data_IF_993354642767
#
_entry.id   IF_993354642767
#
_cell.length_a   1.000
_cell.length_b   1.000
_cell.length_c   1.000
_cell.angle_alpha   90.00
_cell.angle_beta   90.00
_cell.angle_gamma   90.00
#
_symmetry.space_group_name_H-M   'P 1'
#
loop_
_entity.id
_entity.type
_entity.pdbx_description
1 polymer ?
#
# COMPACT_ATOMS: atom_id res chain seq x y z
N UNK A 1 15.37 7.86 12.13
CA UNK A 1 14.04 7.16 11.37
C UNK A 1 13.51 7.51 9.94
N UNK A 2 13.67 8.80 9.77
CA UNK A 2 13.18 9.24 8.30
C UNK A 2 14.45 8.57 7.19
N UNK A 3 15.73 9.37 7.64
CA UNK A 3 16.59 8.49 6.72
C UNK A 3 16.81 7.02 6.66
N UNK A 4 16.23 6.33 7.55
CA UNK A 4 16.31 4.77 7.66
C UNK A 4 14.86 4.37 6.57
N UNK A 5 13.58 4.83 6.67
CA UNK A 5 12.85 4.63 5.84
C UNK A 5 12.84 5.17 4.11
N UNK A 6 13.83 5.90 3.88
CA UNK A 6 14.22 6.77 2.42
C UNK A 6 15.28 5.39 2.22
N UNK A 7 16.33 5.49 2.69
CA UNK A 7 17.83 4.69 2.22
C UNK A 7 17.81 3.48 2.33
N UNK A 8 17.16 2.73 3.93
CA UNK A 8 17.39 1.69 4.10
C UNK A 8 18.83 1.48 4.64
N UNK A 9 19.41 0.87 5.58
CA UNK A 9 20.16 0.59 6.59
C UNK A 9 21.28 -0.65 6.28
N UNK A 10 22.33 -0.73 6.58
CA UNK A 10 23.18 -1.94 7.05
C UNK A 10 22.77 -2.30 8.53
N UNK A 11 23.14 -3.47 9.09
CA UNK A 11 23.28 -4.58 10.38
C UNK A 11 23.91 -5.36 10.41
N UNK A 12 23.83 -5.91 11.24
CA UNK A 12 24.76 -7.76 11.64
C UNK A 12 23.33 -8.46 11.75
N UNK A 13 23.13 -9.07 10.95
CA UNK A 13 22.38 -10.85 11.14
C UNK A 13 23.36 -11.66 11.17
N UNK A 14 23.15 -12.39 12.37
CA UNK A 14 24.15 -13.35 13.14
C UNK A 14 25.33 -12.92 12.55
N UNK A 15 25.82 -12.10 12.94
CA UNK A 15 27.71 -11.19 12.26
C UNK A 15 28.11 -11.08 11.11
N UNK A 16 27.03 -11.41 10.13
CA UNK A 16 27.34 -11.35 8.10
C UNK A 16 26.51 -9.82 7.61
N UNK A 17 26.98 -8.85 7.44
CA UNK A 17 26.54 -7.18 6.97
C UNK A 17 25.43 -7.61 6.10
N UNK A 18 23.85 -7.42 6.42
CA UNK A 18 23.14 -7.16 5.46
C UNK A 18 22.18 -5.80 5.31
N UNK A 19 21.92 -5.80 4.29
CA UNK A 19 20.95 -4.78 4.27
C UNK A 19 19.76 -4.93 4.13
N UNK A 20 18.42 -3.95 4.37
CA UNK A 20 17.26 -3.58 3.91
C UNK A 20 16.97 -2.69 3.49
N UNK A 21 16.37 -2.81 2.61
CA UNK A 21 15.61 -1.78 1.68
C UNK A 21 14.92 -0.21 3.00
N UNK A 22 14.04 0.81 2.39
CA UNK A 22 13.77 1.44 3.34
C UNK A 22 11.88 0.87 3.54
N UNK A 23 11.49 0.57 2.63
CA UNK A 23 10.32 -0.14 2.85
C UNK A 23 10.65 -1.44 3.81
N UNK A 24 11.48 -2.45 3.72
CA UNK A 24 11.65 -3.79 4.23
C UNK A 24 12.00 -3.28 5.80
N UNK A 25 12.55 -1.93 5.97
CA UNK A 25 12.93 -1.38 7.04
C UNK A 25 11.57 -1.07 8.24
N UNK A 26 10.79 -0.32 7.13
CA UNK A 26 9.08 0.20 7.75
C UNK A 26 8.45 -1.21 7.95
N UNK A 27 9.08 -2.40 7.55
CA UNK A 27 8.08 -3.00 7.06
C UNK A 27 8.50 -4.16 8.52
N UNK A 28 10.02 -4.36 8.57
CA UNK A 28 10.13 -5.23 9.90
C UNK A 28 10.39 -4.51 11.83
N UNK A 29 10.37 -2.71 11.56
CA UNK A 29 10.34 -1.90 12.57
C UNK A 29 8.68 -1.08 12.92
N UNK A 30 8.17 -1.01 11.95
CA UNK A 30 6.94 -0.27 12.33
C UNK A 30 5.89 -1.03 11.81
N UNK A 31 5.45 -2.06 10.99
CA UNK A 31 4.24 -3.08 10.65
C UNK A 31 3.75 -3.22 11.91
N UNK A 32 2.48 -3.74 12.04
CA UNK A 32 2.33 -4.54 13.23
C UNK A 32 1.34 -5.68 12.26
N UNK A 33 1.43 -6.60 12.71
CA UNK A 33 1.00 -7.97 11.80
C UNK A 33 0.07 -9.24 13.10
N UNK A 34 -0.09 -9.96 12.92
CA UNK A 34 -1.30 -11.08 13.27
C UNK A 34 -0.96 -11.07 15.05
N UNK A 35 0.85 -11.39 14.87
CA UNK A 35 1.49 -11.89 16.05
C UNK A 35 2.31 -10.97 16.80
N UNK A 36 2.02 -9.40 16.12
CA UNK A 36 2.95 -8.35 16.52
C UNK A 36 3.86 -7.74 15.54
N UNK A 37 5.51 -8.01 16.21
CA UNK A 37 5.99 -7.58 15.02
C UNK A 37 6.61 -8.35 14.25
N UNK A 38 6.51 -7.90 12.65
CA UNK A 38 7.44 -9.21 11.46
C UNK A 38 8.69 -9.75 12.17
N UNK A 39 8.91 -11.07 11.91
CA UNK A 39 10.75 -11.50 11.89
C UNK A 39 11.44 -10.84 10.45
N UNK A 40 12.31 -11.29 10.94
CA UNK A 40 13.69 -10.83 9.66
C UNK A 40 13.26 -12.10 8.53
N UNK A 41 13.23 -12.56 7.11
CA UNK A 41 13.30 -13.56 6.55
C UNK A 41 14.00 -13.22 5.62
N UNK A 42 14.84 -13.64 4.24
CA UNK A 42 15.41 -13.64 3.91
C UNK A 42 14.94 -13.63 2.21
N UNK A 43 14.01 -14.61 2.24
CA UNK A 43 13.05 -14.38 1.14
C UNK A 43 12.35 -12.94 1.13
N UNK A 44 11.50 -12.33 2.37
CA UNK A 44 11.59 -11.25 2.36
C UNK A 44 11.96 -9.74 2.23
N UNK A 45 13.46 -9.94 2.26
CA UNK A 45 14.64 -9.37 2.03
C UNK A 45 14.56 -9.35 0.51
N UNK A 46 14.71 -10.07 -0.56
CA UNK A 46 14.78 -10.40 -1.57
C UNK A 46 13.38 -9.55 -2.43
N UNK A 47 12.66 -9.83 -1.98
CA UNK A 47 11.21 -9.53 -2.28
C UNK A 47 11.08 -8.39 -2.25
N UNK A 48 11.83 -7.32 -1.02
CA UNK A 48 11.83 -6.01 -1.10
C UNK A 48 12.87 -5.42 -1.67
N UNK A 49 14.39 -5.64 -1.89
CA UNK A 49 15.40 -5.44 -2.98
C UNK A 49 14.79 -5.32 -4.39
N UNK A 50 13.82 -6.42 -5.21
CA UNK A 50 13.21 -6.98 -6.07
C UNK A 50 12.32 -5.43 -6.42
N UNK A 51 11.39 -5.75 -5.78
CA UNK A 51 10.11 -4.08 -5.33
C UNK A 51 10.89 -2.62 -5.60
N UNK A 52 11.56 -2.76 -5.01
CA UNK A 52 12.46 -1.46 -5.12
C UNK A 52 13.24 -1.23 -6.59
N UNK A 53 13.87 -2.14 -7.05
CA UNK A 53 14.02 -2.14 -8.37
C UNK A 53 13.02 -2.12 -9.05
N UNK A 54 12.03 -2.57 -9.02
CA UNK A 54 10.61 -2.15 -9.88
C UNK A 54 9.91 -0.89 -9.96
N UNK A 55 10.21 -0.09 -8.86
CA UNK A 55 9.78 1.30 -8.28
C UNK A 55 10.32 2.35 -9.21
N UNK A 56 11.69 1.86 -9.13
CA UNK A 56 12.93 3.01 -9.73
C UNK A 56 12.87 2.52 -11.72
N UNK A 57 12.22 1.14 -11.91
CA UNK A 57 12.18 1.20 -13.58
C UNK A 57 11.01 2.03 -14.09
N UNK A 58 11.14 3.09 -14.44
CA UNK A 58 9.59 3.68 -15.08
C UNK A 58 8.60 2.85 -16.08
N UNK A 59 9.51 2.03 -16.65
CA UNK A 59 8.91 1.03 -17.90
C UNK A 59 7.93 -0.08 -17.17
N UNK A 60 8.35 -0.08 -15.78
CA UNK A 60 8.28 -1.48 -15.15
C UNK A 60 6.71 -0.61 -14.31
N UNK A 61 5.42 -1.89 -14.74
CA UNK A 61 4.57 -1.37 -14.08
C UNK A 61 3.96 -2.18 -12.95
N UNK A 62 5.29 -2.81 -12.32
CA UNK A 62 5.70 -3.30 -11.10
C UNK A 62 5.38 -5.16 -10.73
N UNK A 63 5.61 -5.88 -9.95
CA UNK A 63 5.49 -7.21 -9.60
C UNK A 63 4.90 -7.84 -9.64
N UNK A 64 4.48 -9.55 -10.56
CA UNK A 64 4.17 -10.49 -10.21
C UNK A 64 4.62 -11.39 -9.26
N UNK A 65 3.93 -11.77 -8.03
CA UNK A 65 4.78 -12.64 -7.12
C UNK A 65 4.01 -14.32 -6.89
N UNK A 66 4.59 -15.07 -7.35
CA UNK A 66 4.28 -16.42 -6.99
C UNK A 66 5.09 -16.93 -5.74
N UNK A 67 3.53 -16.69 -4.76
CA UNK A 67 4.08 -17.12 -3.21
C UNK A 67 3.90 -18.61 -2.83
N UNK A 68 4.87 -18.87 -1.94
CA UNK A 68 3.96 -20.27 -0.89
C UNK A 68 2.70 -19.89 0.19
N UNK A 69 1.63 -20.82 0.41
CA UNK A 69 1.17 -20.20 1.74
C UNK A 69 1.69 -19.46 2.68
N UNK A 70 1.03 -19.14 3.27
CA UNK A 70 1.85 -18.25 4.80
C UNK A 70 2.89 -17.62 4.53
N UNK A 71 3.16 -16.77 2.84
CA UNK A 71 4.19 -15.93 2.74
C UNK A 71 4.85 -14.87 3.35
N UNK A 72 3.61 -14.16 3.55
CA UNK A 72 3.45 -13.01 4.27
C UNK A 72 2.91 -11.57 3.61
N UNK A 73 2.81 -12.33 1.96
CA UNK A 73 2.74 -11.40 0.79
C UNK A 73 1.56 -9.98 1.15
N UNK A 74 0.27 -10.81 1.88
CA UNK A 74 -0.54 -9.22 2.01
C UNK A 74 -0.29 -8.78 3.29
N UNK A 75 0.42 -8.92 4.60
CA UNK A 75 1.28 -7.96 4.87
C UNK A 75 2.25 -7.15 4.65
N UNK A 76 3.23 -7.80 3.93
CA UNK A 76 4.08 -6.96 2.96
C UNK A 76 3.46 -5.90 1.93
N UNK A 77 2.31 -6.31 1.46
CA UNK A 77 1.69 -5.17 0.52
C UNK A 77 1.00 -4.22 1.16
N UNK A 78 0.24 -4.61 2.17
CA UNK A 78 -0.25 -3.76 2.94
C UNK A 78 0.76 -2.67 3.90
N UNK A 79 1.86 -2.95 4.45
CA UNK A 79 2.92 -2.16 4.87
C UNK A 79 3.10 -1.55 3.99
N UNK A 80 3.59 -1.76 2.60
CA UNK A 80 3.84 -0.96 1.49
C UNK A 80 2.98 0.52 1.38
N UNK A 81 1.57 -0.11 1.30
CA UNK A 81 0.71 0.76 0.95
C UNK A 81 0.73 2.03 1.85
N UNK A 82 0.78 1.31 3.02
CA UNK A 82 0.68 2.20 4.16
C UNK A 82 2.24 3.18 4.50
N UNK A 83 3.54 2.69 3.79
CA UNK A 83 4.44 3.37 3.95
C UNK A 83 4.45 4.48 2.86
N UNK A 84 3.98 4.03 1.73
CA UNK A 84 3.99 5.23 0.64
C UNK A 84 2.77 5.98 0.72
N UNK A 85 1.76 5.78 1.17
CA UNK A 85 0.18 6.37 1.47
C UNK A 85 0.80 7.58 2.78
N UNK A 86 2.02 7.41 3.12
CA UNK A 86 2.15 8.29 4.25
C UNK A 86 3.34 9.20 4.23
N UNK A 87 3.57 9.42 2.66
CA UNK A 87 4.63 9.78 2.47
C UNK A 87 4.51 10.61 0.97
N UNK A 88 2.93 10.39 0.67
CA UNK A 88 2.78 11.06 -0.75
C UNK A 88 1.90 11.45 -0.73
N UNK A 89 1.51 12.89 -1.90
CA UNK A 89 1.19 13.77 -1.74
C UNK A 89 -0.24 13.49 -2.96
N UNK A 90 -1.77 13.69 -2.67
CA UNK A 90 -2.40 13.96 -4.03
C UNK A 90 -2.60 12.44 -4.87
N UNK A 91 -2.37 11.43 -3.86
CA UNK A 91 -2.07 10.04 -4.38
C UNK A 91 -3.47 9.15 -4.07
N UNK A 92 -3.30 7.95 -4.66
CA UNK A 92 -4.81 7.30 -4.51
C UNK A 92 -4.14 5.78 -4.51
N UNK A 93 -4.41 5.08 -3.52
CA UNK A 93 -4.04 3.41 -3.01
C UNK A 93 -5.14 2.58 -3.55
N UNK A 94 -5.28 1.41 -4.16
CA UNK A 94 -6.08 0.65 -4.40
C UNK A 94 -5.80 -0.67 -3.98
N UNK A 95 -7.15 -1.86 -3.75
CA UNK A 95 -6.65 -3.17 -2.97
C UNK A 95 -7.73 -3.93 -3.76
N UNK A 96 -7.52 -5.05 -4.33
CA UNK A 96 -8.08 -5.85 -4.92
C UNK A 96 -7.44 -7.41 -4.00
N UNK A 97 -8.46 -8.18 -4.41
CA UNK A 97 -8.46 -9.46 -4.04
C UNK A 97 -9.08 -10.38 -4.99
N UNK A 98 -9.43 -11.42 -4.47
CA UNK A 98 -10.08 -13.02 -5.07
C UNK A 98 -11.78 -12.60 -4.88
N UNK A 99 -12.35 -11.73 -4.19
CA UNK A 99 -13.32 -11.24 -3.90
C UNK A 99 -13.36 -9.89 -3.18
N UNK A 100 -14.32 -9.34 -3.48
CA UNK A 100 -14.86 -8.43 -2.42
C UNK A 100 -14.73 -8.05 -1.00
N UNK A 101 -15.08 -9.10 0.07
CA UNK A 101 -15.14 -9.15 1.14
C UNK A 101 -13.86 -9.36 1.94
N UNK A 102 -13.08 -10.30 0.67
CA UNK A 102 -11.37 -10.94 1.07
C UNK A 102 -10.22 -9.40 0.95
N UNK A 103 -10.81 -8.56 -0.18
CA UNK A 103 -10.17 -6.95 -0.23
C UNK A 103 -10.72 -6.42 1.23
N UNK A 104 -11.90 -6.24 1.58
CA UNK A 104 -12.19 -5.76 2.75
C UNK A 104 -11.36 -6.20 3.88
N UNK A 105 -10.90 -6.94 4.10
CA UNK A 105 -10.89 -8.00 4.97
C UNK A 105 -9.12 -7.83 5.09
N UNK A 106 -8.59 -7.39 3.61
CA UNK A 106 -6.82 -6.77 3.46
C UNK A 106 -7.07 -5.85 4.19
N UNK A 107 -7.86 -4.54 3.78
CA UNK A 107 -8.25 -3.49 4.35
C UNK A 107 -7.94 -3.32 5.61
N UNK A 108 -9.04 -3.82 5.97
CA UNK A 108 -9.63 -3.77 8.02
C UNK A 108 -8.62 -4.62 8.74
N UNK A 109 -8.09 -5.28 8.20
CA UNK A 109 -7.37 -6.33 9.56
C UNK A 109 -6.06 -6.06 9.16
N UNK A 110 -5.56 -5.48 7.93
CA UNK A 110 -3.94 -5.75 8.10
C UNK A 110 -3.54 -3.82 7.64
N UNK A 111 -3.96 -3.27 6.79
CA UNK A 111 -3.88 -1.87 6.11
C UNK A 111 -4.02 -0.72 7.26
N UNK A 112 -5.55 -0.99 7.96
CA UNK A 112 -6.04 0.06 9.15
C UNK A 112 -5.05 -0.53 10.57
N UNK A 113 -5.11 -1.58 11.22
CA UNK A 113 -4.10 -1.74 11.73
C UNK A 113 -2.49 -1.34 11.77
N UNK A 114 -1.72 -1.44 10.32
CA UNK A 114 -0.91 -0.92 10.44
C UNK A 114 -0.94 0.48 10.57
N UNK A 115 -1.16 0.94 9.76
CA UNK A 115 -1.55 2.72 10.06
C UNK A 115 -1.83 3.19 11.78
N UNK A 116 -2.88 2.57 12.39
CA UNK A 116 -3.24 3.12 13.45
C UNK A 116 -1.90 2.29 14.63
N UNK A 117 -1.20 1.73 14.18
CA UNK A 117 -0.14 1.35 15.32
C UNK A 117 1.80 2.05 14.50
N UNK A 118 1.12 2.97 13.53
CA UNK A 118 2.89 3.77 13.32
C UNK A 118 2.72 4.60 14.36
N UNK A 119 4.25 4.99 14.72
CA UNK A 119 4.36 6.07 15.81
C UNK A 119 3.74 7.41 14.93
N UNK A 120 3.71 8.52 16.14
CA UNK A 120 3.01 9.80 15.99
C UNK A 120 3.89 10.72 14.54
N UNK A 121 5.09 10.35 14.93
CA UNK A 121 6.24 11.19 14.11
C UNK A 121 5.94 10.59 12.43
N UNK A 122 5.19 9.24 12.16
CA UNK A 122 4.85 8.81 10.94
C UNK A 122 3.57 8.99 10.68
N UNK A 123 2.60 9.41 11.59
CA UNK A 123 1.45 9.46 11.18
C UNK A 123 0.79 10.85 10.37
N UNK A 124 0.50 11.18 9.03
CA UNK A 124 -0.03 12.28 8.90
C UNK A 124 -2.19 12.61 9.69
N UNK A 125 -2.00 13.55 9.28
CA UNK A 125 -3.50 14.25 9.88
C UNK A 125 -4.69 13.16 8.81
N UNK A 126 -5.19 12.28 10.03
CA UNK A 126 -5.74 11.50 9.19
C UNK A 126 -7.70 11.94 9.30
N UNK A 127 -7.99 12.08 8.25
CA UNK A 127 -9.51 12.18 8.31
C UNK A 127 -10.60 11.33 8.73
N UNK A 128 -11.79 11.29 9.04
CA UNK A 128 -12.76 10.34 9.59
C UNK A 128 -12.42 9.34 10.97
N UNK A 129 -12.97 8.30 11.22
CA UNK A 129 -12.61 7.42 12.51
C UNK A 129 -10.95 6.72 12.17
N UNK A 130 -10.36 6.20 14.01
CA UNK A 130 -9.44 5.83 13.63
C UNK A 130 -9.42 4.29 12.55
N UNK A 131 -10.41 3.71 12.80
CA UNK A 131 -10.74 2.03 12.23
C UNK A 131 -12.04 2.41 11.24
N UNK A 132 -11.49 2.67 9.61
CA UNK A 132 -12.12 2.95 8.76
C UNK A 132 -12.83 1.80 8.29
N UNK A 133 -13.99 1.31 7.34
CA UNK A 133 -13.84 0.02 7.02
C UNK A 133 -14.34 0.20 5.24
N UNK A 134 -13.98 1.40 4.71
CA UNK A 134 -13.81 1.61 3.26
C UNK A 134 -12.91 2.32 3.19
N UNK A 135 -12.65 3.42 3.24
CA UNK A 135 -11.55 4.24 3.13
C UNK A 135 -10.79 4.75 4.04
N UNK A 136 -9.13 4.74 4.34
CA UNK A 136 -8.28 5.53 4.82
C UNK A 136 -8.01 6.92 4.44
N UNK A 137 -8.22 8.36 4.84
CA UNK A 137 -8.23 9.49 4.12
C UNK A 137 -6.94 9.82 5.15
N UNK A 138 -5.97 10.73 4.45
CA UNK A 138 -4.91 11.31 5.38
C UNK A 138 -5.01 12.91 4.29
N UNK A 139 -5.57 13.91 5.10
CA UNK A 139 -6.34 14.66 4.57
C UNK A 139 -6.59 15.37 5.77
N UNK A 140 -6.70 17.12 5.89
CA UNK A 140 -7.50 17.61 7.13
C UNK A 140 -8.62 17.87 7.05
N UNK A 141 -9.66 17.49 7.78
CA UNK A 141 -11.08 17.07 7.89
C UNK A 141 -11.43 18.86 8.00
N UNK A 142 -12.48 18.44 7.04
CA UNK A 142 -13.13 19.95 7.02
C UNK A 142 -13.78 20.76 7.93
N UNK A 143 -14.47 19.99 9.26
CA UNK A 143 -14.62 20.94 10.46
C UNK A 143 -13.18 21.54 11.07
N UNK A 144 -11.92 20.61 11.07
CA UNK A 144 -11.06 21.86 11.53
C UNK A 144 -10.78 22.28 10.63
N UNK A 145 -11.09 22.87 9.03
CA UNK A 145 -10.30 23.73 8.03
C UNK A 145 -11.18 24.96 8.78
N UNK A 146 -12.61 24.31 8.92
CA UNK A 146 -14.20 25.59 9.08
C UNK A 146 -14.11 26.48 10.43
N UNK A 147 -13.01 25.54 11.69
CA UNK A 147 -13.05 25.93 12.76
C UNK A 147 -11.95 26.86 13.24
N UNK A 148 -10.92 26.66 12.12
CA UNK A 148 -9.42 27.38 11.95
C UNK A 148 -9.53 28.07 11.12
N UNK A 149 -10.65 28.79 10.16
CA UNK A 149 -10.92 30.07 9.46
C UNK A 149 -11.87 30.97 9.89
N UNK A 150 -12.57 30.50 10.98
CA UNK A 150 -12.92 31.60 11.96
C UNK A 150 -12.13 31.72 12.95
N UNK A 151 -10.87 31.28 13.58
CA UNK A 151 -10.59 31.70 14.77
C UNK A 151 -9.53 32.68 14.14
N UNK A 152 -8.84 32.81 12.73
CA UNK A 152 -7.21 32.63 12.54
C UNK A 152 -7.53 34.17 11.80
N UNK A 153 -8.82 34.43 11.05
CA UNK A 153 -9.39 35.70 10.37
C UNK A 153 -8.83 35.56 8.66
N UNK A 154 -8.45 34.20 7.88
CA UNK A 154 -8.63 34.21 6.42
C UNK A 154 -7.55 33.59 6.02
N UNK A 155 -6.32 33.46 6.85
CA UNK A 155 -5.17 32.83 6.18
C UNK A 155 -5.06 31.38 6.16
N UNK A 156 -4.85 31.03 4.67
CA UNK A 156 -5.60 29.40 4.61
C UNK A 156 -4.69 28.61 4.64
N UNK A 157 -3.01 29.00 5.13
CA UNK A 157 -1.73 27.69 4.41
C UNK A 157 -0.91 27.13 5.39
N UNK A 158 -1.47 26.89 7.26
CA UNK A 158 -1.19 26.06 7.80
C UNK A 158 -0.98 25.01 8.36
N UNK A 159 -2.21 24.07 7.84
CA UNK A 159 -2.20 23.09 8.00
C UNK A 159 -2.64 21.61 6.17
N UNK A 160 -1.68 21.66 5.92
CA UNK A 160 -1.06 20.94 4.60
C UNK A 160 -1.91 19.49 5.17
N UNK A 161 -2.91 18.93 4.62
CA UNK A 161 -3.04 17.20 4.75
C UNK A 161 -2.14 17.03 3.37
N UNK A 162 -2.21 15.47 2.94
CA UNK A 162 -1.51 15.09 1.81
C UNK A 162 -2.43 14.38 0.98
N UNK A 163 -3.13 14.99 1.51
CA UNK A 163 -4.67 14.44 0.20
C UNK A 163 -4.90 13.02 -0.51
N UNK A 164 -4.09 12.27 0.47
CA UNK A 164 -4.05 10.54 0.15
C UNK A 164 -5.25 9.48 0.38
N UNK A 165 -5.43 8.66 -0.12
CA UNK A 165 -6.32 7.66 0.07
C UNK A 165 -5.84 6.28 -0.30
N UNK A 166 -6.24 5.59 0.80
CA UNK A 166 -6.40 4.38 0.80
C UNK A 166 -7.72 3.55 0.67
N UNK A 167 -7.83 2.72 -0.63
CA UNK A 167 -9.39 1.97 -0.08
C UNK A 167 -9.47 1.07 -0.98
N UNK A 168 -10.47 -0.31 -0.72
CA UNK A 168 -10.89 -1.40 -1.54
C UNK A 168 -12.41 -1.31 -2.58
N UNK A 169 -12.17 -2.10 -3.13
CA UNK A 169 -13.07 -2.66 -4.44
C UNK A 169 -13.53 -3.87 -4.61
N UNK A 170 -14.95 -4.14 -4.41
CA UNK A 170 -15.67 -5.23 -5.01
C UNK A 170 -14.38 -5.60 -6.88
N UNK A 171 -13.91 -6.88 -6.57
CA UNK A 171 -13.42 -7.59 -7.55
C UNK A 171 -14.33 -7.45 -9.07
N UNK A 172 -13.84 -7.21 -10.01
CA UNK A 172 -14.66 -7.05 -11.31
C UNK A 172 -13.52 -6.95 -12.10
N UNK A 173 -13.88 -6.63 -13.77
CA UNK A 173 -13.13 -6.17 -14.85
C UNK A 173 -12.92 -5.40 -14.83
N UNK A 174 -13.84 -3.74 -14.53
CA UNK A 174 -14.07 -2.60 -14.49
C UNK A 174 -13.39 -2.45 -13.34
N UNK A 175 -13.02 -3.00 -12.10
CA UNK A 175 -12.32 -1.95 -11.03
C UNK A 175 -11.45 -1.11 -10.98
N UNK A 176 -11.55 -0.52 -10.38
CA UNK A 176 -10.76 1.21 -10.03
C UNK A 176 -10.45 1.57 -11.90
N UNK A 177 -11.60 1.70 -13.30
CA UNK A 177 -11.96 2.14 -14.43
C UNK A 177 -11.90 4.08 -13.98
N UNK A 178 -10.52 4.10 -15.13
CA UNK A 178 -11.26 6.16 -14.89
C UNK A 178 -10.14 6.49 -13.78
N UNK A 179 -10.20 6.01 -12.83
CA UNK A 179 -9.41 6.11 -11.55
C UNK A 179 -7.35 6.42 -11.73
N UNK A 180 -7.12 7.35 -11.41
CA UNK A 180 -5.47 7.25 -11.01
C UNK A 180 -5.02 6.57 -9.93
N UNK A 181 -4.18 5.67 -9.89
CA UNK A 181 -3.33 5.15 -8.83
C UNK A 181 -1.95 5.26 -8.45
N UNK A 182 -1.27 5.09 -7.56
CA UNK A 182 -0.01 5.26 -6.97
C UNK A 182 0.50 4.14 -6.81
N UNK A 183 -0.38 3.35 -6.18
CA UNK A 183 -0.11 1.64 -6.00
C UNK A 183 -1.51 0.96 -5.87
N UNK A 184 -1.45 -0.31 -6.79
CA UNK A 184 -2.34 -0.72 -6.98
C UNK A 184 -2.04 -2.73 -6.28
N UNK A 185 -2.69 -3.16 -5.49
CA UNK A 185 -2.45 -4.35 -4.56
C UNK A 185 -3.70 -5.06 -5.23
N UNK A 186 -3.05 -6.51 -5.91
CA UNK A 186 -3.81 -7.39 -6.50
C UNK A 186 -3.42 -8.30 -5.24
N UNK A 187 -4.23 -9.08 -4.32
CA UNK A 187 -3.98 -10.51 -3.65
C UNK A 187 -4.86 -11.51 -3.93
N UNK A 188 -4.81 -12.40 -3.68
CA UNK A 188 -4.57 -13.78 -4.47
C UNK A 188 -4.80 -13.74 -6.06
N UNK A 189 -3.67 -12.84 -6.68
CA UNK A 189 -4.85 -12.64 -7.80
C UNK A 189 -4.34 -13.60 -9.07
N UNK A 190 -4.37 -14.70 -8.75
CA UNK A 190 -4.53 -16.03 -9.53
C UNK A 190 -5.91 -17.15 -9.25
N UNK A 191 -6.71 -16.41 -8.33
CA UNK A 191 -7.84 -17.29 -7.92
C UNK A 191 -9.00 -16.10 -7.76
N UNK A 192 -9.45 -15.57 -9.19
CA UNK A 192 -10.09 -14.98 -9.38
C UNK A 192 -11.45 -15.47 -9.70
N UNK A 193 -12.85 -15.99 -9.59
CA UNK A 193 -13.70 -16.61 -9.84
C UNK A 193 -14.38 -16.03 -10.55
N UNK A 194 -15.04 -16.97 -12.01
CA UNK A 194 -15.77 -16.68 -13.03
C UNK A 194 -17.28 -16.04 -12.27
N UNK A 195 -17.20 -14.67 -12.98
CA UNK A 195 -17.57 -14.25 -14.83
C UNK A 195 -16.65 -13.48 -14.62
N UNK A 196 -15.83 -13.07 -13.79
CA UNK A 196 -14.45 -11.63 -13.28
C UNK A 196 -13.34 -12.80 -13.63
N UNK A 197 -12.25 -11.98 -14.77
CA UNK A 197 -11.04 -12.22 -15.48
C UNK A 197 -10.31 -11.45 -14.99
N UNK A 198 -9.09 -11.67 -13.81
CA UNK A 198 -8.07 -10.13 -13.76
C UNK A 198 -7.10 -10.55 -15.12
N UNK A 199 -7.00 -10.58 -16.58
CA UNK A 199 -6.62 -9.89 -17.62
C UNK A 199 -7.06 -8.89 -18.13
N UNK A 200 -9.04 -9.01 -17.89
CA UNK A 200 -9.73 -8.13 -18.52
C UNK A 200 -9.60 -6.98 -17.29
N UNK A 201 -9.47 -7.27 -16.39
CA UNK A 201 -9.22 -6.22 -15.17
C UNK A 201 -8.18 -5.84 -15.11
N UNK A 202 -6.46 -6.74 -15.59
CA UNK A 202 -5.54 -5.64 -16.19
C UNK A 202 -5.28 -4.48 -17.03
N UNK A 203 -6.03 -5.21 -18.27
CA UNK A 203 -6.40 -4.32 -19.53
C UNK A 203 -7.26 -2.68 -19.16
N UNK A 204 -7.51 -2.97 -18.12
CA UNK A 204 -8.24 -1.16 -17.45
C UNK A 204 -7.43 -1.08 -16.91
N UNK A 205 -7.35 -1.65 -15.51
CA UNK A 205 -6.35 -1.30 -14.58
C UNK A 205 -4.75 -0.82 -14.85
N UNK A 206 -4.20 -1.22 -15.51
CA UNK A 206 -2.97 -0.73 -16.22
C UNK A 206 -3.28 0.85 -16.97
N UNK A 207 -4.34 1.29 -17.20
CA UNK A 207 -4.23 2.07 -17.34
C UNK A 207 -4.47 3.42 -16.27
N UNK A 208 -5.02 3.08 -15.43
CA UNK A 208 -4.75 3.54 -13.63
C UNK A 208 -3.61 4.09 -13.72
N UNK A 209 -2.38 3.14 -14.09
CA UNK A 209 -0.84 3.80 -13.68
C UNK A 209 -0.06 4.31 -14.34
N UNK A 210 -0.82 4.99 -15.53
CA UNK A 210 -0.23 6.01 -16.32
C UNK A 210 -0.76 7.17 -15.90
N UNK A 211 0.08 8.42 -16.83
CA UNK A 211 -0.17 9.63 -17.27
C UNK A 211 0.34 9.81 -18.46
N UNK A 212 -0.64 9.68 -19.99
CA UNK A 212 -0.26 9.94 -20.91
C UNK A 212 0.49 8.12 -21.25
N UNK A 213 1.56 8.64 -22.02
CA UNK A 213 2.61 8.19 -22.04
C UNK A 213 3.37 7.31 -20.40
N UNK A 214 3.51 8.14 -19.64
CA UNK A 214 4.57 7.83 -18.05
C UNK A 214 3.94 6.76 -17.64
N UNK A 215 4.43 5.73 -17.14
CA UNK A 215 4.14 4.80 -15.78
C UNK A 215 4.89 6.08 -14.88
N UNK A 216 3.17 6.03 -13.48
CA UNK A 216 3.35 6.64 -12.36
C UNK A 216 3.18 5.88 -11.07
N UNK A 217 2.44 4.83 -11.17
CA UNK A 217 1.82 4.66 -10.56
C UNK A 217 2.41 2.83 -10.57
N UNK A 218 2.63 1.74 -9.49
CA UNK A 218 3.30 0.22 -9.29
C UNK A 218 1.71 -0.99 -9.22
N UNK A 219 2.11 -1.61 -9.83
CA UNK A 219 0.93 -2.90 -9.03
C UNK A 219 2.01 -3.62 -8.63
N UNK A 220 1.18 -4.20 -7.68
CA UNK A 220 1.74 -5.59 -6.70
C UNK A 220 0.70 -6.91 -6.64
N UNK A 221 1.19 -7.53 -7.44
CA UNK A 221 0.50 -8.52 -7.71
C UNK A 221 0.81 -10.23 -6.80
N UNK A 222 0.11 -10.74 -6.09
CA UNK A 222 0.53 -11.83 -5.47
C UNK A 222 -0.64 -12.76 -5.30
N UNK A 223 -0.36 -14.28 -5.68
CA UNK A 223 -1.13 -15.24 -5.43
C UNK A 223 -0.24 -16.86 -5.77
N UNK A 224 -0.81 -17.72 -4.18
CA UNK A 224 -0.51 -18.77 -4.83
C UNK A 224 -0.57 -19.32 -5.83
N UNK A 225 0.12 -20.80 -6.21
CA UNK A 225 -0.70 -21.35 -7.17
C UNK A 225 -2.11 -22.27 -7.17
N UNK A 226 -3.09 -21.91 -7.93
CA UNK A 226 -4.13 -22.70 -7.97
C UNK A 226 -3.93 -24.06 -8.85
N UNK A 227 -4.37 -24.76 -7.79
CA UNK A 227 -4.38 -26.51 -8.18
C UNK A 227 -4.96 -26.42 -9.77
N UNK A 228 -4.31 -27.11 -10.27
CA UNK A 228 -4.82 -27.25 -11.94
C UNK A 228 -6.17 -28.72 -11.67
N UNK A 229 -6.99 -28.05 -12.06
CA UNK A 229 -8.08 -28.99 -12.29
C UNK A 229 -7.94 -29.78 -13.48
#
# INVERSE_FOLDING_TARGET
>A
EFKRREEGFWYYNKKVPTYITGTHYMYLQWSKIDVGKPDFREANRLFYIFWEACKADQRCYGMCYLKNRRSGFSFMASGEIVNQATISSDSRYGILSKTGPDAKKMFTDKVVPISVNYPFFFKPIQDGMDRPKTELAYRVPASKLTRRKIELGSDESELEGLDTTIDWKNTGDNSYDGEKLKLLVHDESGKWERPNNILNNWRVTKTTLRLGSRVIGKCMMGSTSNALD
#
